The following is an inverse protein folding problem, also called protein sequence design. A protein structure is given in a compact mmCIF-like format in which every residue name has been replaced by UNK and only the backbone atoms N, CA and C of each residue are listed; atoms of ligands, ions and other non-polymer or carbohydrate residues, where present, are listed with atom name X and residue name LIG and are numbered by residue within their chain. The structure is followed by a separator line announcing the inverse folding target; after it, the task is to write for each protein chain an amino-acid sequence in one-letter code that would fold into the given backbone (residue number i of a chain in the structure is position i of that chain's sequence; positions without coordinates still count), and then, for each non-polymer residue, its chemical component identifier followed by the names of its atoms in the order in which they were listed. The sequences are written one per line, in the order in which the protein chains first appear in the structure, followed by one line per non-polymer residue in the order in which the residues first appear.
data_IF_627992303400
#
_entry.id   IF_627992303400
#
_cell.length_a   1.000
_cell.length_b   1.000
_cell.length_c   1.000
_cell.angle_alpha   90.00
_cell.angle_beta   90.00
_cell.angle_gamma   90.00
#
_symmetry.space_group_name_H-M   'P 1'
#
loop_
_entity.id
_entity.type
_entity.pdbx_description
1 polymer ?
#
# COMPACT_ATOMS: atom_id res chain seq x y z
N UNK A 1 -21.91 -3.85 -14.41
CA UNK A 1 -22.58 -2.55 -12.96
C UNK A 1 -22.40 -3.59 -11.73
N UNK A 2 -21.71 -4.74 -11.53
CA UNK A 2 -21.71 -5.52 -10.24
C UNK A 2 -20.44 -5.12 -9.79
N UNK A 3 -19.32 -4.89 -10.65
CA UNK A 3 -17.91 -4.59 -10.12
C UNK A 3 -18.23 -3.04 -8.89
N UNK A 4 -18.97 -2.54 -9.43
CA UNK A 4 -19.01 -0.98 -9.12
C UNK A 4 -19.71 -1.18 -7.68
N UNK A 5 -20.91 -2.01 -7.55
CA UNK A 5 -21.39 -2.03 -6.36
C UNK A 5 -20.72 -3.37 -5.69
N UNK A 6 -20.00 -3.59 -5.87
CA UNK A 6 -18.65 -4.50 -4.95
C UNK A 6 -17.97 -3.74 -3.93
N UNK A 7 -17.02 -3.05 -5.12
CA UNK A 7 -16.18 -1.79 -4.65
C UNK A 7 -16.95 -1.01 -3.74
N UNK A 8 -17.82 -0.15 -3.98
CA UNK A 8 -18.98 0.20 -3.01
C UNK A 8 -18.98 -0.01 -1.79
N UNK A 9 -19.10 -1.69 -1.88
CA UNK A 9 -19.41 -1.81 -0.59
C UNK A 9 -18.01 -2.11 0.31
N UNK A 10 -17.38 -3.31 -0.79
CA UNK A 10 -15.97 -2.81 0.23
C UNK A 10 -15.05 -1.75 0.65
N UNK A 11 -15.50 -0.36 -0.12
CA UNK A 11 -15.35 0.38 0.45
C UNK A 11 -15.65 0.79 1.36
N UNK A 12 -16.99 0.86 1.31
CA UNK A 12 -18.02 1.32 2.61
C UNK A 12 -17.97 0.49 3.94
N UNK A 13 -17.62 -0.91 3.84
CA UNK A 13 -16.78 -1.79 4.96
C UNK A 13 -15.62 -1.57 5.56
N UNK A 14 -14.67 -1.32 4.78
CA UNK A 14 -13.51 -1.09 4.95
C UNK A 14 -13.23 0.04 5.97
N UNK A 15 -14.42 1.31 5.45
CA UNK A 15 -13.86 2.39 6.03
C UNK A 15 -14.62 1.75 7.73
N UNK A 16 -15.83 1.90 7.69
CA UNK A 16 -16.33 0.97 9.06
C UNK A 16 -15.68 0.05 10.21
N UNK A 17 -14.83 -0.86 9.28
CA UNK A 17 -14.03 -1.78 9.61
C UNK A 17 -12.97 -0.59 10.54
N UNK A 18 -12.41 0.06 9.81
CA UNK A 18 -10.88 0.56 10.02
C UNK A 18 -11.10 1.30 11.17
N UNK A 19 -12.22 2.56 11.07
CA UNK A 19 -12.28 3.05 12.50
C UNK A 19 -12.75 2.27 13.84
N UNK A 20 -13.68 1.15 13.28
CA UNK A 20 -13.44 0.01 14.91
C UNK A 20 -12.32 -0.09 15.32
N UNK A 21 -11.20 -0.54 14.13
CA UNK A 21 -10.14 -0.94 14.46
C UNK A 21 -8.89 0.02 15.23
N UNK A 22 -9.30 1.51 14.49
CA UNK A 22 -8.93 2.62 14.92
C UNK A 22 -9.31 2.71 16.41
N UNK A 23 -10.34 2.95 16.81
CA UNK A 23 -10.81 3.00 18.27
C UNK A 23 -11.10 1.80 19.31
N UNK A 24 -10.65 0.66 19.18
CA UNK A 24 -10.67 -0.81 19.69
C UNK A 24 -8.68 -0.89 19.93
N UNK A 25 -7.60 -0.39 19.16
CA UNK A 25 -6.85 -0.49 18.86
C UNK A 25 -5.79 0.20 19.73
N UNK A 26 -5.29 -0.12 20.81
CA UNK A 26 -4.76 1.10 22.18
C UNK A 26 -3.75 2.04 21.95
N UNK A 27 -3.45 2.19 20.63
CA UNK A 27 -2.13 2.94 19.77
C UNK A 27 -2.81 4.48 19.68
N UNK A 28 -2.37 5.47 20.49
CA UNK A 28 -1.93 6.90 20.03
C UNK A 28 -2.43 7.51 18.90
N UNK A 29 -3.51 8.34 18.59
CA UNK A 29 -3.60 8.99 17.12
C UNK A 29 -2.27 9.42 16.47
N UNK A 30 -1.52 10.26 17.21
CA UNK A 30 0.11 10.57 17.00
C UNK A 30 0.40 9.03 16.07
N UNK A 31 0.67 7.70 17.58
CA UNK A 31 1.53 7.20 16.80
C UNK A 31 0.81 6.54 15.40
N UNK A 32 -0.09 6.62 15.42
CA UNK A 32 -0.88 5.89 13.92
C UNK A 32 -0.62 6.60 12.94
N UNK A 33 -0.92 7.88 13.06
CA UNK A 33 -0.41 9.05 11.78
C UNK A 33 0.94 9.08 11.48
N UNK A 34 1.89 8.38 12.77
CA UNK A 34 3.25 8.53 12.60
C UNK A 34 3.67 6.98 11.76
N UNK A 35 2.69 6.19 11.76
CA UNK A 35 2.70 4.46 11.42
C UNK A 35 2.39 4.65 9.70
N UNK A 36 1.50 5.48 9.67
CA UNK A 36 0.76 5.69 8.15
C UNK A 36 1.81 6.57 7.42
N UNK A 37 2.54 7.73 7.81
CA UNK A 37 3.36 8.02 7.28
C UNK A 37 4.97 7.89 7.05
N UNK A 38 4.88 6.17 7.94
CA UNK A 38 6.26 5.79 7.78
C UNK A 38 6.10 4.69 6.83
N UNK A 39 4.66 3.83 6.66
CA UNK A 39 4.23 2.56 5.87
C UNK A 39 4.57 3.31 3.97
N UNK A 40 4.08 4.56 4.09
CA UNK A 40 4.05 4.95 2.52
C UNK A 40 5.52 4.89 2.05
N UNK A 41 6.31 5.40 2.87
CA UNK A 41 7.83 6.08 2.23
C UNK A 41 8.48 4.18 2.39
N UNK A 42 7.89 3.52 3.25
CA UNK A 42 8.83 2.42 3.48
C UNK A 42 8.37 1.38 1.87
N UNK A 43 6.87 1.54 1.63
CA UNK A 43 6.82 0.82 0.53
C UNK A 43 7.37 1.10 -0.40
N UNK A 44 7.35 2.73 -1.08
CA UNK A 44 7.97 3.21 -2.31
C UNK A 44 9.46 2.74 -2.30
N UNK A 45 10.24 2.81 -0.97
CA UNK A 45 11.62 2.41 -0.91
C UNK A 45 12.04 0.74 -1.31
N UNK A 46 10.60 -0.08 -0.92
CA UNK A 46 10.77 -1.47 -1.00
C UNK A 46 10.53 -1.66 -2.49
N UNK A 47 9.99 -1.20 -3.14
CA UNK A 47 9.60 -1.19 -4.72
C UNK A 47 10.95 -0.97 -5.35
N UNK A 48 11.42 0.39 -5.01
CA UNK A 48 12.59 0.42 -5.40
C UNK A 48 13.34 -0.37 -5.30
N UNK A 49 14.40 -1.16 -4.52
CA UNK A 49 14.95 -1.89 -3.91
C UNK A 49 14.52 -3.70 -4.34
N UNK A 50 13.48 -3.59 -4.70
CA UNK A 50 13.19 -4.80 -5.49
C UNK A 50 13.57 -4.84 -7.15
N UNK A 51 12.96 -3.63 -7.44
CA UNK A 51 13.66 -3.45 -9.02
C UNK A 51 14.99 -3.61 -8.96
N UNK A 52 15.85 -3.24 -8.03
CA UNK A 52 17.85 -3.06 -8.18
C UNK A 52 17.53 -4.16 -8.31
N UNK A 53 17.24 -5.29 -7.16
CA UNK A 53 17.67 -6.84 -6.75
C UNK A 53 17.44 -7.33 -8.46
N UNK A 54 16.30 -6.98 -8.58
CA UNK A 54 15.82 -7.94 -10.35
C UNK A 54 16.41 -7.69 -11.31
N UNK A 55 17.15 -6.17 -11.15
CA UNK A 55 18.12 -5.72 -12.26
C UNK A 55 19.55 -6.52 -12.03
N UNK A 56 19.88 -6.75 -10.99
CA UNK A 56 21.36 -7.19 -10.83
C UNK A 56 21.06 -9.09 -10.69
N UNK A 57 19.86 -9.72 -10.74
CA UNK A 57 19.12 -10.91 -10.51
C UNK A 57 19.72 -11.55 -12.46
N UNK A 58 19.07 -10.38 -13.12
CA UNK A 58 19.22 -10.45 -14.54
C UNK A 58 20.66 -10.27 -15.35
N UNK A 59 21.53 -9.12 -14.44
CA UNK A 59 22.68 -9.20 -14.93
C UNK A 59 23.81 -10.55 -14.52
N UNK A 60 23.63 -11.10 -13.41
CA UNK A 60 24.16 -12.12 -13.03
C UNK A 60 23.70 -13.83 -13.72
N UNK A 61 22.43 -13.84 -14.40
CA UNK A 61 22.36 -14.72 -14.95
C UNK A 61 23.24 -15.31 -16.00
N UNK A 62 24.29 -15.00 -16.19
CA UNK A 62 25.54 -15.24 -17.27
C UNK A 62 26.01 -16.95 -16.93
N UNK A 63 26.07 -17.16 -15.73
CA UNK A 63 26.62 -18.29 -15.32
C UNK A 63 25.46 -19.67 -15.47
N UNK A 64 23.91 -19.11 -15.67
CA UNK A 64 23.03 -20.43 -15.10
C UNK A 64 23.05 -21.82 -16.16
N UNK A 65 22.58 -22.59 -15.94
CA UNK A 65 22.44 -23.50 -17.42
C UNK A 65 21.04 -23.35 -18.39
N UNK A 66 20.72 -23.64 -19.40
CA UNK A 66 20.13 -23.61 -20.28
C UNK A 66 18.37 -23.39 -19.49
N UNK A 67 17.72 -23.81 -18.79
CA UNK A 67 16.90 -24.48 -18.49
C UNK A 67 16.61 -23.45 -17.41
N UNK A 68 17.40 -22.96 -16.73
CA UNK A 68 17.49 -22.04 -15.39
C UNK A 68 17.28 -21.12 -16.22
N UNK A 69 18.04 -20.51 -16.99
CA UNK A 69 18.19 -19.41 -17.54
C UNK A 69 17.15 -18.82 -18.21
N UNK A 70 16.32 -19.69 -18.80
CA UNK A 70 15.06 -19.52 -19.97
C UNK A 70 14.20 -18.94 -18.54
N UNK A 71 14.22 -20.05 -17.19
CA UNK A 71 13.07 -19.78 -16.20
C UNK A 71 13.44 -18.66 -15.36
N UNK A 72 14.44 -18.30 -15.36
CA UNK A 72 14.58 -17.08 -14.47
C UNK A 72 14.56 -15.76 -15.29
N UNK A 73 14.55 -15.92 -16.45
CA UNK A 73 14.57 -14.88 -17.59
C UNK A 73 12.82 -14.56 -17.75
N UNK A 74 12.27 -15.37 -17.53
CA UNK A 74 10.60 -15.40 -17.94
C UNK A 74 9.82 -15.09 -16.44
N UNK A 75 10.23 -15.29 -15.35
CA UNK A 75 10.31 -14.90 -13.73
C UNK A 75 10.61 -13.37 -13.51
N UNK A 76 11.81 -12.74 -14.53
CA UNK A 76 12.31 -11.52 -14.16
C UNK A 76 11.28 -10.61 -15.18
N UNK A 77 10.57 -11.34 -16.22
CA UNK A 77 10.15 -10.39 -16.99
C UNK A 77 8.74 -10.31 -16.66
N UNK A 78 8.20 -10.96 -15.63
CA UNK A 78 6.61 -11.57 -14.88
C UNK A 78 6.91 -10.37 -14.01
N UNK A 79 7.90 -10.27 -12.88
CA UNK A 79 7.67 -9.21 -11.77
C UNK A 79 8.14 -7.99 -12.15
N UNK A 80 8.99 -7.77 -13.40
CA UNK A 80 8.96 -6.39 -14.20
C UNK A 80 7.72 -6.05 -14.79
N UNK A 81 6.96 -6.78 -15.29
CA UNK A 81 5.00 -6.66 -15.72
C UNK A 81 4.46 -6.01 -14.59
N UNK A 82 4.57 -7.33 -13.61
CA UNK A 82 4.04 -6.54 -12.34
C UNK A 82 4.46 -5.39 -11.69
N UNK A 83 5.60 -4.63 -11.65
CA UNK A 83 6.22 -3.66 -11.10
C UNK A 83 5.55 -2.21 -11.98
N UNK A 84 5.51 -2.76 -13.23
CA UNK A 84 5.19 -1.37 -14.17
C UNK A 84 3.49 -1.38 -14.47
N UNK A 85 2.72 -2.86 -14.01
CA UNK A 85 1.73 -2.39 -13.87
C UNK A 85 1.11 -1.76 -12.33
N UNK A 86 2.01 -1.79 -11.32
CA UNK A 86 1.35 -1.25 -10.44
C UNK A 86 1.47 0.25 -10.34
N UNK A 87 3.25 0.41 -11.02
CA UNK A 87 3.49 1.57 -10.94
C UNK A 87 1.94 2.74 -12.16
N UNK A 88 1.89 2.09 -13.23
CA UNK A 88 0.92 2.43 -14.45
C UNK A 88 -0.46 3.05 -13.14
N UNK A 89 -1.02 1.81 -12.91
CA UNK A 89 -2.41 1.63 -11.82
C UNK A 89 -2.12 3.11 -10.30
N UNK A 90 -0.92 2.78 -10.08
CA UNK A 90 -0.61 4.20 -9.09
C UNK A 90 0.00 5.13 -9.27
N UNK A 91 0.46 5.79 -10.27
CA UNK A 91 0.66 7.15 -10.24
C UNK A 91 -0.57 8.02 -10.75
N UNK A 92 -1.20 7.46 -11.54
CA UNK A 92 -2.78 8.17 -11.92
C UNK A 92 -3.67 8.77 -10.97
N UNK A 93 -3.50 7.74 -9.56
CA UNK A 93 -4.00 8.04 -8.33
C UNK A 93 -3.43 8.62 -7.38
N UNK A 94 -2.27 8.71 -7.68
CA UNK A 94 -1.47 8.90 -6.44
C UNK A 94 -1.81 10.84 -5.57
N UNK A 95 -2.95 11.43 -6.35
CA UNK A 95 -2.92 12.26 -5.75
C UNK A 95 -4.45 12.12 -5.04
N UNK A 96 -5.65 10.93 -5.20
CA UNK A 96 -6.53 10.95 -4.73
C UNK A 96 -6.01 9.65 -3.65
N UNK A 97 -5.02 9.10 -3.41
CA UNK A 97 -4.57 8.27 -2.72
C UNK A 97 -3.81 8.80 -0.99
N UNK A 98 -3.11 9.94 -2.31
CA UNK A 98 -2.69 11.47 -1.01
C UNK A 98 -3.62 11.75 -0.03
N UNK A 99 -4.60 12.35 -0.44
CA UNK A 99 -6.13 12.78 -0.54
C UNK A 99 -6.57 11.96 0.63
N UNK A 100 -7.07 10.77 0.22
CA UNK A 100 -7.62 9.88 1.21
C UNK A 100 -6.92 9.35 2.42
N UNK A 101 -5.74 9.71 2.22
CA UNK A 101 -5.23 9.58 3.56
C UNK A 101 -4.40 10.86 4.49
N UNK A 102 -4.93 12.06 3.77
CA UNK A 102 -5.36 13.26 4.49
C UNK A 102 -6.91 13.11 5.33
N UNK A 103 -7.57 12.35 4.21
CA UNK A 103 -9.25 12.09 4.86
C UNK A 103 -8.62 10.97 6.34
N UNK A 104 -8.11 10.18 6.08
CA UNK A 104 -8.03 9.22 7.00
C UNK A 104 -7.75 10.18 7.99
N UNK A 105 -6.46 10.74 8.06
CA UNK A 105 -5.72 11.68 9.26
C UNK A 105 -6.71 12.37 10.08
N UNK A 106 -7.06 13.48 9.19
CA UNK A 106 -8.75 14.17 9.71
C UNK A 106 -9.45 13.43 10.34
N UNK A 107 -9.93 12.18 9.39
CA UNK A 107 -10.90 11.45 10.49
C UNK A 107 -10.39 11.03 11.78
N UNK A 108 -9.04 10.60 11.83
CA UNK A 108 -8.33 10.18 13.14
C UNK A 108 -8.53 11.38 14.36
N UNK A 109 -8.85 12.36 13.86
CA UNK A 109 -8.58 13.82 14.57
C UNK A 109 -9.51 14.53 15.38
N UNK A 110 -10.72 14.16 14.30
CA UNK A 110 -12.09 14.24 14.67
C UNK A 110 -12.41 12.95 15.60
N UNK A 111 -12.17 12.08 15.47
CA UNK A 111 -11.70 10.77 16.67
C UNK A 111 -11.99 11.05 18.04
N UNK A 112 -10.36 11.71 17.98
CA UNK A 112 -9.55 12.00 18.88
C UNK A 112 -10.45 12.80 20.23
N UNK A 113 -11.10 14.37 19.25
CA UNK A 113 -11.34 14.64 19.64
C UNK A 113 -12.60 14.95 20.52
N UNK A 114 -13.98 13.57 19.88
CA UNK A 114 -14.71 13.14 20.36
C UNK A 114 -14.66 12.12 20.88
N UNK A 115 -13.55 11.29 20.93
CA UNK A 115 -13.44 10.53 22.27
C UNK A 115 -12.83 11.39 23.58
N UNK A 116 -12.16 12.36 23.55
CA UNK A 116 -11.85 12.78 24.03
C UNK A 116 -12.19 14.20 24.89
N UNK A 117 -13.78 14.05 24.77
CA UNK A 117 -14.63 14.36 25.49
C UNK A 117 -15.18 13.35 26.62
N UNK A 118 -14.90 13.55 27.73
CA UNK A 118 -15.65 12.30 28.92
C UNK A 118 -16.89 12.46 28.95
N UNK A 119 -17.29 11.36 28.66
CA UNK A 119 -18.77 11.03 28.75
C UNK A 119 -18.86 11.09 30.33
N UNK A 120 -20.19 12.37 29.98
CA UNK A 120 -20.32 12.18 31.86
C UNK A 120 -22.15 11.72 32.33
#
# INVERSE_FOLDING_TARGET
MKVKSLLFGFVTGTIVAGTAVILTTPASGKEVRGKISAGKEEISLSIQELKARIMDIKNETVNASKVSKESIKAFIEDVKLLIQGWKEEIEPHKEELTKGIQEIESSIQELEETAGTPAK
#
